data_IF_627780894909
#
_entry.id   IF_627780894909
#
_cell.length_a   1.000
_cell.length_b   1.000
_cell.length_c   1.000
_cell.angle_alpha   90.00
_cell.angle_beta   90.00
_cell.angle_gamma   90.00
#
_symmetry.space_group_name_H-M   'P 1'
#
loop_
_entity.id
_entity.type
_entity.pdbx_description
1 polymer ?
#
# COMPACT_ATOMS: atom_id res chain seq x y z
N UNK A 1 -36.87 7.91 28.29
CA UNK A 1 -36.42 9.11 28.07
C UNK A 1 -35.13 9.40 27.56
N UNK A 2 -34.04 8.57 27.81
CA UNK A 2 -32.42 8.33 26.86
C UNK A 2 -32.52 8.20 25.46
N UNK A 3 -33.80 6.90 25.27
CA UNK A 3 -33.84 6.76 23.85
C UNK A 3 -34.38 7.98 22.96
N UNK A 4 -34.89 8.49 23.41
CA UNK A 4 -35.08 9.94 22.65
C UNK A 4 -34.86 10.65 22.15
N UNK A 5 -33.72 10.83 23.37
CA UNK A 5 -32.76 11.92 22.94
C UNK A 5 -31.63 12.14 22.46
N UNK A 6 -31.07 10.62 21.40
CA UNK A 6 -30.05 10.07 20.66
C UNK A 6 -30.64 10.17 19.45
N UNK A 7 -31.92 9.88 18.76
CA UNK A 7 -32.77 9.62 18.10
C UNK A 7 -33.03 11.56 17.54
N UNK A 8 -32.90 12.08 18.28
CA UNK A 8 -33.11 13.99 18.09
C UNK A 8 -31.49 14.21 17.85
N UNK A 9 -30.71 13.92 18.48
CA UNK A 9 -29.53 14.65 17.59
C UNK A 9 -29.19 13.86 16.88
N UNK A 10 -29.44 12.52 15.96
CA UNK A 10 -28.86 12.15 14.83
C UNK A 10 -30.44 13.29 13.43
N UNK A 11 -31.59 13.48 14.15
CA UNK A 11 -32.08 14.01 13.24
C UNK A 11 -31.99 15.88 13.09
N UNK A 12 -31.37 16.70 14.37
CA UNK A 12 -30.93 17.65 14.28
C UNK A 12 -29.78 18.09 13.44
N UNK A 13 -28.63 16.87 13.45
CA UNK A 13 -27.56 17.12 12.30
C UNK A 13 -27.91 16.85 11.07
N UNK A 14 -29.46 16.57 10.39
CA UNK A 14 -30.15 16.35 9.07
C UNK A 14 -30.75 17.77 8.86
N UNK A 15 -31.31 18.61 10.10
CA UNK A 15 -32.35 19.76 9.99
C UNK A 15 -31.82 20.81 9.59
N UNK A 16 -30.35 21.21 9.84
CA UNK A 16 -29.33 22.45 9.04
C UNK A 16 -28.71 22.26 8.20
N UNK A 17 -29.43 22.69 6.68
CA UNK A 17 -28.78 22.65 5.38
C UNK A 17 -27.78 23.99 6.00
N UNK A 18 -26.74 23.81 6.32
CA UNK A 18 -25.74 24.24 6.01
C UNK A 18 -25.39 23.85 4.48
N UNK A 19 -25.76 24.87 3.85
CA UNK A 19 -25.36 24.76 2.29
C UNK A 19 -24.12 25.33 2.72
N UNK A 20 -22.87 24.35 2.23
CA UNK A 20 -21.89 24.59 1.86
C UNK A 20 -21.41 25.40 1.10
N UNK A 21 -21.67 26.97 1.82
CA UNK A 21 -20.66 28.14 1.15
C UNK A 21 -19.19 28.32 1.44
N UNK A 22 -18.87 28.12 0.31
CA UNK A 22 -17.59 28.72 0.28
C UNK A 22 -16.43 28.51 1.79
N UNK A 23 -15.92 27.65 2.48
CA UNK A 23 -15.03 27.64 3.71
C UNK A 23 -14.69 26.40 4.08
N UNK A 24 -15.01 25.63 3.27
CA UNK A 24 -13.61 24.08 3.50
C UNK A 24 -12.29 24.40 3.22
N UNK A 25 -10.89 24.87 4.20
CA UNK A 25 -9.86 25.20 4.42
C UNK A 25 -9.37 23.97 5.07
N UNK A 26 -7.86 23.68 4.60
CA UNK A 26 -7.01 22.81 5.25
C UNK A 26 -6.61 22.91 6.52
N UNK A 27 -6.92 24.00 7.15
CA UNK A 27 -6.85 24.04 8.24
C UNK A 27 -7.92 24.08 9.22
N UNK A 28 -9.18 23.58 8.25
CA UNK A 28 -10.62 22.82 8.79
C UNK A 28 -10.45 22.02 8.99
N UNK A 29 -9.74 20.94 7.74
CA UNK A 29 -9.55 20.10 7.87
C UNK A 29 -8.75 19.14 8.70
N UNK A 30 -7.70 20.10 8.98
CA UNK A 30 -6.60 19.65 9.50
C UNK A 30 -7.14 19.23 11.05
N UNK A 31 -7.98 20.10 11.63
CA UNK A 31 -8.85 19.81 12.87
C UNK A 31 -9.41 19.03 12.88
N UNK A 32 -10.56 18.77 12.13
CA UNK A 32 -11.22 17.26 12.27
C UNK A 32 -10.24 16.14 12.11
N UNK A 33 -9.25 15.88 11.31
CA UNK A 33 -8.57 14.78 11.70
C UNK A 33 -7.76 14.23 12.82
N UNK A 34 -7.90 15.19 13.61
CA UNK A 34 -6.98 15.18 15.06
C UNK A 34 -5.02 15.20 14.68
N UNK A 35 -4.95 15.19 13.45
CA UNK A 35 -3.43 15.02 12.91
C UNK A 35 -2.89 13.04 13.26
N UNK A 36 -2.29 12.58 12.17
CA UNK A 36 -1.65 11.26 12.51
C UNK A 36 -0.79 11.18 13.96
N UNK A 37 -1.81 10.20 14.81
CA UNK A 37 -1.08 9.52 15.56
C UNK A 37 0.22 8.77 15.28
N UNK A 38 1.21 9.50 16.36
CA UNK A 38 2.37 8.97 16.00
C UNK A 38 3.11 8.18 17.50
N UNK A 39 2.80 7.04 17.73
CA UNK A 39 3.48 6.48 18.49
C UNK A 39 4.48 6.85 19.38
N UNK A 40 4.78 7.70 20.19
CA UNK A 40 5.96 8.26 20.57
C UNK A 40 6.05 7.66 22.26
N UNK A 41 7.33 7.11 22.64
CA UNK A 41 8.38 7.57 21.19
C UNK A 41 8.59 6.42 20.86
N UNK A 42 9.64 6.86 19.77
CA UNK A 42 9.71 5.64 18.20
C UNK A 42 11.07 4.88 18.91
N UNK A 43 11.27 3.55 18.98
CA UNK A 43 12.28 3.03 19.31
C UNK A 43 13.53 2.91 18.32
N UNK A 44 12.88 2.82 16.81
CA UNK A 44 13.98 2.44 16.13
C UNK A 44 13.34 3.30 14.42
N UNK A 45 14.36 3.76 13.72
CA UNK A 45 14.23 4.13 12.27
C UNK A 45 14.19 3.08 11.10
N UNK A 46 13.07 2.46 10.43
CA UNK A 46 13.27 2.15 9.10
C UNK A 46 13.48 2.87 7.94
N UNK A 47 14.33 2.64 7.40
CA UNK A 47 14.99 3.32 6.05
C UNK A 47 14.14 2.33 4.87
N UNK A 48 13.45 2.70 4.28
CA UNK A 48 12.64 1.83 2.92
C UNK A 48 12.26 2.75 1.79
N UNK A 49 11.86 1.67 0.87
CA UNK A 49 12.06 2.62 -0.57
C UNK A 49 10.78 3.11 -0.88
N UNK A 50 10.68 4.40 -1.40
CA UNK A 50 9.66 5.47 -2.08
C UNK A 50 7.97 4.90 -2.28
N UNK A 51 8.57 3.87 -2.93
CA UNK A 51 6.73 3.27 -3.93
C UNK A 51 6.44 2.29 -3.27
N UNK A 52 6.73 1.63 -2.08
CA UNK A 52 6.37 0.06 -1.09
C UNK A 52 6.11 -0.49 -2.09
N UNK A 53 6.83 -0.64 -3.04
CA UNK A 53 7.35 -2.08 -3.84
C UNK A 53 7.92 -3.26 -3.59
N UNK A 54 9.26 -2.87 -3.11
CA UNK A 54 10.15 -3.44 -2.30
C UNK A 54 9.80 -4.43 -1.05
N UNK A 55 9.81 -5.88 -1.82
CA UNK A 55 9.21 -6.95 -0.88
C UNK A 55 10.04 -7.42 0.26
N UNK A 56 11.65 -7.01 0.22
CA UNK A 56 12.50 -7.16 1.11
C UNK A 56 11.87 -5.73 2.36
N UNK A 57 11.57 -4.69 1.54
CA UNK A 57 10.71 -3.71 2.76
C UNK A 57 9.72 -4.53 3.39
N UNK A 58 8.85 -4.86 2.55
CA UNK A 58 7.44 -5.58 3.69
C UNK A 58 7.37 -6.51 4.17
N UNK A 59 8.59 -7.55 4.25
CA UNK A 59 8.87 -8.19 5.29
C UNK A 59 8.88 -7.22 6.68
N UNK A 60 9.92 -6.58 6.81
CA UNK A 60 9.97 -5.83 8.16
C UNK A 60 9.43 -4.66 8.39
N UNK A 61 8.44 -4.48 7.12
CA UNK A 61 7.08 -3.93 7.79
C UNK A 61 6.59 -4.02 8.56
N UNK A 62 5.76 -5.34 8.03
CA UNK A 62 4.85 -6.61 8.33
C UNK A 62 5.33 -6.79 9.94
N UNK A 63 6.75 -7.03 9.90
CA UNK A 63 7.25 -7.68 11.93
C UNK A 63 7.09 -6.13 12.28
N UNK A 64 7.54 -5.25 12.00
CA UNK A 64 7.66 -4.30 13.05
C UNK A 64 5.78 -4.18 13.72
N UNK A 65 4.75 -3.90 12.54
CA UNK A 65 3.41 -3.62 12.54
C UNK A 65 3.09 -5.09 13.54
N UNK A 66 3.61 -6.30 13.65
CA UNK A 66 3.03 -7.11 13.95
C UNK A 66 3.59 -7.36 15.70
N UNK A 67 4.85 -6.88 15.69
CA UNK A 67 5.43 -6.89 16.82
C UNK A 67 4.99 -5.38 17.65
N UNK A 68 4.29 -4.69 17.26
CA UNK A 68 3.84 -3.48 17.52
C UNK A 68 4.95 -2.51 18.26
N UNK A 69 5.91 -3.02 17.10
CA UNK A 69 7.17 -1.47 17.29
C UNK A 69 7.40 -0.28 16.85
N UNK A 70 6.88 0.40 17.98
CA UNK A 70 7.23 2.43 16.92
C UNK A 70 7.81 2.45 16.45
N UNK A 71 8.23 2.87 14.84
CA UNK A 71 9.32 3.09 14.43
C UNK A 71 8.58 4.72 13.40
N UNK A 72 10.20 5.44 13.54
CA UNK A 72 10.11 6.42 12.27
C UNK A 72 10.43 5.65 11.12
N UNK A 73 9.74 6.56 9.88
CA UNK A 73 9.65 6.05 8.38
C UNK A 73 10.87 7.03 7.67
N UNK A 74 11.63 6.29 7.16
CA UNK A 74 12.45 6.90 6.05
C UNK A 74 12.84 6.71 4.24
N UNK A 75 11.73 7.32 3.69
CA UNK A 75 12.15 6.80 2.52
C UNK A 75 12.91 7.15 1.76
N UNK A 76 13.52 6.30 1.30
CA UNK A 76 15.21 5.90 0.54
C UNK A 76 14.54 5.66 -1.45
N UNK A 77 14.71 6.94 -2.16
CA UNK A 77 14.70 7.24 -3.39
C UNK A 77 15.85 6.32 -4.10
N UNK A 78 15.49 5.20 -4.61
CA UNK A 78 16.18 3.88 -5.58
C UNK A 78 16.86 4.38 -6.48
N UNK A 79 16.59 5.32 -7.10
CA UNK A 79 17.28 5.48 -8.32
C UNK A 79 18.36 6.87 -8.02
N UNK A 80 18.16 7.68 -7.05
CA UNK A 80 18.47 9.32 -6.84
C UNK A 80 18.75 9.02 -5.29
N UNK A 81 19.64 7.82 -4.46
CA UNK A 81 19.81 8.04 -3.39
C UNK A 81 20.46 8.70 -2.59
N UNK A 82 19.92 9.29 -1.38
CA UNK A 82 21.04 10.29 -0.77
C UNK A 82 22.53 9.52 -0.04
N UNK A 83 23.39 11.05 -0.42
CA UNK A 83 24.66 10.32 -0.12
C UNK A 83 24.92 9.45 1.57
N UNK A 84 23.89 10.46 2.29
CA UNK A 84 24.14 9.97 3.58
C UNK A 84 23.36 8.60 3.69
N UNK A 85 22.99 8.25 3.12
CA UNK A 85 22.36 6.45 3.29
C UNK A 85 23.30 5.23 2.56
N UNK A 86 24.15 5.88 1.75
CA UNK A 86 24.92 5.26 1.20
C UNK A 86 25.91 5.29 1.81
N UNK A 87 26.71 6.64 2.33
CA UNK A 87 27.69 6.12 3.54
C UNK A 87 27.06 5.59 4.45
N UNK A 88 25.98 6.09 5.58
CA UNK A 88 25.66 4.78 6.61
C UNK A 88 25.41 3.63 6.03
N UNK A 89 24.89 2.93 4.88
CA UNK A 89 24.41 1.76 4.84
C UNK A 89 25.54 1.37 3.51
N UNK A 90 26.73 0.53 3.65
CA UNK A 90 27.70 0.33 2.78
C UNK A 90 26.96 -0.53 1.22
N UNK A 91 25.79 -1.52 1.67
CA UNK A 91 25.31 -1.79 -0.09
C UNK A 91 24.29 -1.40 -0.66
N UNK A 92 23.94 0.16 0.01
CA UNK A 92 23.32 1.03 -0.51
C UNK A 92 22.17 0.36 -0.93
N UNK A 93 21.62 -0.64 -0.36
CA UNK A 93 19.84 -1.39 -0.30
C UNK A 93 18.87 -1.25 0.65
N UNK A 94 17.90 -1.24 0.45
CA UNK A 94 17.06 -1.42 1.77
C UNK A 94 16.26 -2.79 1.69
N UNK A 95 15.67 -3.24 2.51
CA UNK A 95 15.83 -2.14 4.16
C UNK A 95 16.73 -2.35 4.43
N UNK A 96 16.96 -1.15 5.70
CA UNK A 96 17.78 -0.65 6.92
C UNK A 96 16.60 -0.44 8.37
N UNK A 97 17.36 -0.93 9.16
CA UNK A 97 16.74 -0.32 10.63
C UNK A 97 17.90 0.74 11.15
N UNK A 98 17.69 1.40 11.97
CA UNK A 98 18.66 1.95 13.17
C UNK A 98 17.79 1.70 14.53
N UNK A 99 18.34 0.96 15.37
CA UNK A 99 18.03 1.14 16.66
C UNK A 99 18.07 2.69 17.66
N UNK A 100 17.30 2.75 18.52
CA UNK A 100 17.33 3.85 18.72
C UNK A 100 17.95 3.64 20.39
N UNK A 101 19.34 3.32 20.43
CA UNK A 101 19.80 2.99 21.67
C UNK A 101 20.81 3.63 22.39
N UNK A 102 21.59 3.49 23.13
CA UNK A 102 22.40 4.69 24.14
C UNK A 102 23.38 5.61 23.34
N UNK A 103 23.43 4.93 22.17
CA UNK A 103 24.83 6.15 21.31
C UNK A 103 23.57 6.84 20.22
N UNK A 104 21.95 6.49 19.80
CA UNK A 104 21.24 7.10 18.89
C UNK A 104 21.10 8.70 19.07
N UNK A 105 21.26 9.36 18.02
CA UNK A 105 20.97 10.57 17.94
C UNK A 105 20.28 11.03 17.13
N UNK A 106 19.14 11.57 16.96
CA UNK A 106 18.02 11.62 15.79
C UNK A 106 18.46 12.99 14.61
N UNK A 107 19.46 13.91 15.49
CA UNK A 107 20.12 14.99 14.71
C UNK A 107 21.46 13.94 13.52
N UNK A 108 22.14 12.95 13.92
CA UNK A 108 22.72 12.34 13.37
C UNK A 108 22.75 10.63 12.90
N UNK A 109 21.64 11.01 11.63
CA UNK A 109 21.68 8.77 11.24
C UNK A 109 22.93 8.05 11.08
N UNK A 110 22.83 6.77 11.68
CA UNK A 110 23.73 6.14 11.79
C UNK A 110 24.58 6.34 12.74
N UNK A 111 24.04 6.82 14.18
CA UNK A 111 24.52 6.85 15.44
C UNK A 111 23.91 5.50 16.51
N UNK A 112 22.95 5.04 15.88
CA UNK A 112 22.28 3.96 16.54
C UNK A 112 22.98 2.69 16.24
N UNK A 113 22.62 1.75 16.86
CA UNK A 113 22.60 -0.11 15.87
C UNK A 113 22.49 0.23 14.31
N UNK A 114 22.91 -0.14 13.38
CA UNK A 114 22.58 -0.71 12.33
C UNK A 114 22.40 -1.90 12.29
N UNK A 115 20.94 -2.18 11.11
CA UNK A 115 20.84 -3.79 10.82
C UNK A 115 20.29 -3.40 9.48
N UNK A 116 20.71 -4.47 8.46
CA UNK A 116 20.63 -4.11 7.45
C UNK A 116 20.14 -5.57 6.41
N UNK A 117 19.88 -6.04 5.10
CA UNK A 117 19.34 -7.28 4.67
C UNK A 117 17.68 -7.51 5.82
N UNK A 118 17.33 -7.68 4.88
CA UNK A 118 15.37 -8.42 5.36
C UNK A 118 15.63 -9.94 6.41
N UNK A 119 16.26 -10.73 6.26
CA UNK A 119 16.47 -11.50 7.19
C UNK A 119 16.66 -11.40 8.75
N UNK A 120 18.45 -10.46 8.86
CA UNK A 120 19.07 -10.28 9.78
C UNK A 120 17.69 -9.29 10.43
N UNK A 121 17.24 -8.12 9.97
CA UNK A 121 16.56 -7.18 10.38
C UNK A 121 15.48 -8.36 11.43
N UNK A 122 14.91 -9.40 10.69
CA UNK A 122 14.21 -10.20 11.15
C UNK A 122 14.25 -10.90 12.40
N UNK A 123 15.48 -11.28 12.60
CA UNK A 123 16.63 -12.12 13.71
C UNK A 123 16.06 -10.87 14.67
N UNK A 124 17.32 -9.64 14.37
CA UNK A 124 17.23 -8.61 15.26
C UNK A 124 15.52 -8.19 16.25
N UNK A 125 15.11 -8.22 15.81
CA UNK A 125 13.34 -8.04 15.84
C UNK A 125 13.03 -9.03 17.23
N UNK A 126 13.00 -10.03 16.75
CA UNK A 126 12.97 -11.63 17.28
C UNK A 126 13.54 -10.90 18.67
N UNK A 127 14.74 -10.84 18.78
CA UNK A 127 15.70 -10.67 20.18
C UNK A 127 15.14 -9.33 20.66
N UNK A 128 14.99 -8.34 20.43
CA UNK A 128 14.17 -7.37 20.25
C UNK A 128 12.84 -7.03 21.10
N UNK A 129 12.17 -8.29 20.80
CA UNK A 129 10.57 -8.38 21.29
C UNK A 129 10.66 -9.53 20.81
N UNK A 130 10.74 -10.81 21.77
CA UNK A 130 10.59 -12.04 21.88
C UNK A 130 9.38 -12.24 22.55
N UNK A 131 8.28 -11.62 23.14
CA UNK A 131 7.51 -11.87 23.34
C UNK A 131 6.52 -12.04 21.96
N UNK A 132 6.77 -11.93 20.82
CA UNK A 132 6.14 -12.34 19.45
C UNK A 132 7.40 -12.73 19.26
N UNK A 133 7.47 -14.02 18.64
CA UNK A 133 8.21 -14.88 18.46
C UNK A 133 8.09 -14.86 16.54
N UNK A 134 8.61 -14.77 15.58
CA UNK A 134 8.40 -15.19 14.37
C UNK A 134 9.06 -16.13 13.68
N UNK A 135 9.92 -16.96 14.99
CA UNK A 135 11.03 -17.77 14.08
C UNK A 135 12.00 -17.65 12.93
N UNK A 136 12.39 -16.47 13.45
CA UNK A 136 13.55 -15.52 12.22
C UNK A 136 14.73 -16.19 11.84
N UNK A 137 14.85 -16.67 13.49
CA UNK A 137 16.61 -17.29 13.01
C UNK A 137 16.57 -19.40 12.80
N UNK A 138 15.42 -19.42 12.49
CA UNK A 138 14.87 -21.04 11.39
C UNK A 138 15.09 -20.47 10.37
N UNK A 139 15.65 -21.60 9.33
CA UNK A 139 15.53 -21.27 8.12
C UNK A 139 14.45 -21.74 7.02
N UNK A 140 14.15 -21.11 6.16
CA UNK A 140 13.26 -20.82 5.45
C UNK A 140 13.13 -22.05 4.62
N UNK A 141 11.95 -22.82 4.57
CA UNK A 141 11.90 -24.22 4.06
C UNK A 141 12.15 -24.30 2.46
N UNK A 142 12.81 -25.18 1.93
CA UNK A 142 13.11 -25.22 0.02
C UNK A 142 11.68 -25.24 -0.23
N UNK A 143 10.82 -26.09 0.29
CA UNK A 143 9.38 -25.55 -0.71
C UNK A 143 9.08 -24.59 -0.73
N UNK A 144 9.20 -23.24 0.08
CA UNK A 144 8.72 -21.94 -0.17
C UNK A 144 9.72 -21.76 -1.20
N UNK A 145 11.11 -21.55 -0.97
CA UNK A 145 11.99 -20.93 -1.80
C UNK A 145 11.57 -21.51 -3.41
N UNK A 146 11.54 -22.64 -3.33
CA UNK A 146 11.13 -23.28 -4.88
C UNK A 146 10.01 -22.51 -5.74
N UNK A 147 8.75 -23.04 -4.33
CA UNK A 147 7.82 -22.11 -5.13
C UNK A 147 7.90 -20.67 -5.85
N UNK A 148 9.11 -19.75 -4.51
CA UNK A 148 8.85 -18.18 -4.86
C UNK A 148 9.95 -18.38 -6.24
N UNK A 149 11.07 -18.98 -6.57
CA UNK A 149 11.80 -19.15 -8.03
C UNK A 149 11.00 -19.82 -8.68
N UNK A 150 10.11 -20.55 -8.93
CA UNK A 150 9.56 -21.07 -9.95
C UNK A 150 8.53 -20.07 -10.64
N UNK A 151 7.35 -19.31 -9.49
CA UNK A 151 7.13 -18.48 -9.68
C UNK A 151 7.02 -17.60 -10.72
N UNK A 152 8.21 -16.79 -9.92
CA UNK A 152 9.76 -16.07 -10.57
C UNK A 152 9.58 -16.16 -12.27
N UNK A 153 10.03 -17.55 -12.26
CA UNK A 153 10.57 -17.29 -13.52
C UNK A 153 9.47 -18.25 -14.34
N UNK A 154 8.11 -18.31 -14.17
CA UNK A 154 7.19 -18.17 -15.33
C UNK A 154 6.13 -16.87 -14.82
N UNK A 155 6.53 -16.27 -14.31
CA UNK A 155 6.31 -14.47 -14.53
C UNK A 155 6.72 -13.88 -15.19
N UNK A 156 8.35 -14.19 -15.21
CA UNK A 156 8.81 -12.97 -16.06
C UNK A 156 10.14 -14.10 -17.25
N UNK A 157 10.18 -15.21 -17.03
CA UNK A 157 10.75 -16.06 -17.76
C UNK A 157 9.87 -17.07 -18.74
N UNK A 158 8.52 -16.87 -18.39
CA UNK A 158 7.92 -17.07 -19.40
C UNK A 158 7.68 -18.82 -19.60
N UNK A 159 6.92 -19.91 -20.01
CA UNK A 159 6.02 -20.88 -19.88
C UNK A 159 6.56 -22.03 -19.57
N UNK A 160 7.60 -22.08 -19.72
CA UNK A 160 9.24 -22.86 -19.76
C UNK A 160 9.79 -23.99 -18.51
N UNK A 161 8.99 -22.92 -17.17
CA UNK A 161 8.71 -23.37 -16.25
C UNK A 161 7.47 -23.63 -15.71
N UNK A 162 6.42 -24.07 -16.36
CA UNK A 162 5.20 -23.99 -15.71
C UNK A 162 4.45 -25.37 -14.91
N UNK A 163 5.13 -26.43 -15.78
CA UNK A 163 5.16 -27.61 -14.83
C UNK A 163 6.36 -27.76 -13.50
N UNK A 164 7.10 -27.40 -13.45
CA UNK A 164 8.20 -27.10 -12.45
C UNK A 164 7.24 -26.49 -11.29
N UNK A 165 6.42 -25.11 -11.75
CA UNK A 165 5.95 -24.20 -11.00
C UNK A 165 4.53 -24.74 -10.30
N UNK A 166 3.38 -25.65 -10.91
CA UNK A 166 2.51 -26.26 -10.59
C UNK A 166 2.95 -27.08 -9.29
N UNK A 167 4.03 -28.26 -9.78
CA UNK A 167 4.26 -29.23 -8.49
C UNK A 167 4.92 -28.36 -7.39
N UNK A 168 5.51 -27.45 -7.57
CA UNK A 168 6.08 -26.44 -6.38
C UNK A 168 5.20 -25.96 -5.43
N UNK A 169 4.09 -24.83 -6.08
CA UNK A 169 2.57 -24.82 -5.96
C UNK A 169 2.26 -25.65 -4.92
N UNK A 170 2.23 -27.30 -5.58
CA UNK A 170 1.45 -27.99 -5.11
C UNK A 170 1.99 -28.57 -3.85
N UNK A 171 2.64 -28.72 -3.38
CA UNK A 171 3.86 -28.93 -2.56
C UNK A 171 3.80 -28.07 -1.39
N UNK A 172 3.98 -26.52 -1.53
CA UNK A 172 3.66 -25.56 -0.88
C UNK A 172 2.43 -25.36 -0.53
N UNK A 173 1.19 -25.39 -0.91
CA UNK A 173 -0.17 -25.95 -0.38
C UNK A 173 -0.21 -26.74 0.96
N UNK A 174 0.21 -27.80 0.06
CA UNK A 174 0.53 -29.07 1.00
C UNK A 174 0.88 -29.22 2.25
N UNK A 175 1.60 -27.72 2.52
CA UNK A 175 2.46 -28.02 3.90
C UNK A 175 1.33 -26.69 5.06
N UNK A 176 0.50 -25.50 4.46
CA UNK A 176 0.12 -24.71 4.83
C UNK A 176 -1.04 -24.84 5.54
N UNK A 177 -0.54 -24.73 7.18
CA UNK A 177 -1.66 -24.94 8.26
C UNK A 177 -1.89 -23.70 9.22
N UNK A 178 -2.46 -22.67 9.35
CA UNK A 178 -2.62 -22.39 7.95
C UNK A 178 -1.30 -21.30 7.68
N UNK A 179 -0.44 -21.21 8.03
CA UNK A 179 0.85 -20.62 8.18
C UNK A 179 2.04 -21.52 7.37
N UNK A 180 2.98 -21.68 7.29
CA UNK A 180 4.12 -21.98 7.04
C UNK A 180 4.66 -23.04 8.14
N UNK A 181 4.78 -22.52 9.31
CA UNK A 181 4.98 -23.38 10.67
C UNK A 181 3.39 -23.62 11.10
N UNK A 182 2.27 -24.09 11.19
CA UNK A 182 1.13 -23.88 11.76
C UNK A 182 0.26 -22.74 11.79
N UNK A 183 -0.03 -22.62 13.40
CA UNK A 183 -0.84 -21.79 13.52
C UNK A 183 -0.67 -20.68 13.60
N UNK A 184 0.26 -20.34 13.81
CA UNK A 184 1.06 -18.35 13.64
C UNK A 184 1.73 -17.97 12.62
N UNK A 185 1.49 -16.93 11.81
CA UNK A 185 2.61 -16.16 11.22
C UNK A 185 4.20 -15.95 11.79
N UNK A 186 5.02 -16.89 10.69
CA UNK A 186 6.53 -16.50 11.20
C UNK A 186 7.46 -15.80 9.98
N UNK A 187 8.56 -15.48 10.15
CA UNK A 187 9.47 -15.08 8.81
C UNK A 187 9.75 -15.45 7.60
N UNK A 188 8.93 -17.09 7.98
CA UNK A 188 9.09 -17.94 6.49
C UNK A 188 7.82 -17.28 5.72
N UNK A 189 6.52 -17.05 6.40
CA UNK A 189 5.64 -16.65 5.76
C UNK A 189 5.88 -15.47 5.32
N UNK A 190 6.15 -14.15 6.09
CA UNK A 190 6.75 -13.04 5.43
C UNK A 190 7.61 -13.16 4.41
N UNK A 191 8.74 -14.02 4.19
CA UNK A 191 9.39 -14.58 3.14
C UNK A 191 8.46 -14.41 1.52
N UNK A 192 7.60 -15.16 1.79
CA UNK A 192 6.39 -15.36 0.52
C UNK A 192 5.62 -14.73 0.68
N UNK A 193 4.90 -13.72 1.76
CA UNK A 193 4.09 -12.70 1.79
C UNK A 193 3.91 -11.33 0.52
N UNK A 194 5.45 -10.74 0.24
CA UNK A 194 5.04 -9.64 -0.80
C UNK A 194 5.20 -10.71 -2.19
N UNK A 195 5.82 -11.68 -3.02
CA UNK A 195 5.90 -12.58 -4.11
C UNK A 195 4.49 -12.65 -4.23
N UNK A 196 3.76 -13.77 -3.44
CA UNK A 196 2.13 -13.92 -3.15
C UNK A 196 1.29 -13.18 -3.51
N UNK A 197 0.95 -12.05 -2.53
CA UNK A 197 0.59 -10.96 -2.29
C UNK A 197 0.14 -10.68 -4.27
N UNK A 198 1.58 -9.99 -4.43
CA UNK A 198 1.62 -9.73 -5.86
C UNK A 198 1.04 -10.77 -7.04
N UNK A 199 1.23 -11.69 -7.04
CA UNK A 199 1.17 -13.05 -7.93
C UNK A 199 -0.40 -12.79 -7.63
N UNK A 200 -1.33 -12.86 -6.67
CA UNK A 200 -2.42 -12.95 -6.80
C UNK A 200 -3.52 -12.02 -7.53
N UNK A 201 -2.78 -11.35 -8.21
CA UNK A 201 -3.33 -10.18 -9.47
C UNK A 201 -2.47 -10.25 -10.47
N UNK A 202 -1.17 -10.46 -10.59
CA UNK A 202 -0.32 -10.44 -11.05
C UNK A 202 -0.32 -11.68 -12.15
N UNK A 203 -0.48 -12.14 -11.45
CA UNK A 203 0.53 -13.98 -12.14
C UNK A 203 -0.36 -14.58 -13.68
N UNK A 204 -1.75 -14.36 -13.97
CA UNK A 204 -2.45 -14.28 -14.79
C UNK A 204 -1.81 -13.36 -15.96
N UNK A 205 -1.78 -12.06 -15.83
CA UNK A 205 -1.37 -11.36 -16.46
C UNK A 205 -0.22 -11.74 -17.22
N UNK A 206 0.80 -12.13 -16.25
CA UNK A 206 2.05 -12.63 -16.53
C UNK A 206 2.61 -13.19 -17.83
N UNK A 207 1.13 -14.52 -17.45
CA UNK A 207 1.94 -15.58 -17.94
C UNK A 207 0.15 -16.09 -18.41
N UNK A 208 -0.38 -15.26 -19.16
CA UNK A 208 -2.02 -15.91 -19.77
C UNK A 208 -2.45 -16.95 -20.08
N UNK A 209 -3.08 -17.99 -19.93
CA UNK A 209 -3.31 -19.52 -20.04
C UNK A 209 -2.71 -20.18 -19.08
N UNK A 210 -2.32 -19.82 -17.97
CA UNK A 210 -2.00 -20.35 -16.73
C UNK A 210 -2.95 -20.39 -15.33
N UNK A 211 -3.81 -21.30 -14.76
CA UNK A 211 -4.33 -20.96 -13.37
C UNK A 211 -4.05 -19.93 -12.77
N UNK A 212 -4.80 -19.12 -12.39
CA UNK A 212 -4.85 -18.46 -11.43
C UNK A 212 -4.05 -19.03 -10.03
N UNK A 213 -3.32 -17.78 -9.38
CA UNK A 213 -2.46 -18.32 -8.02
C UNK A 213 -3.34 -19.18 -7.14
N UNK A 214 -4.88 -19.03 -7.21
CA UNK A 214 -5.55 -19.40 -5.75
C UNK A 214 -6.35 -20.91 -6.54
N UNK A 215 -6.70 -21.19 -7.80
CA UNK A 215 -6.78 -22.75 -8.65
C UNK A 215 -6.78 -23.66 -7.93
N UNK A 216 -7.37 -24.22 -7.13
CA UNK A 216 -7.14 -25.81 -6.71
C UNK A 216 -6.33 -25.92 -5.68
N UNK A 217 -6.22 -24.49 -4.70
CA UNK A 217 -4.68 -24.78 -3.45
C UNK A 217 -5.74 -24.36 -2.65
N UNK A 218 -6.40 -25.36 -1.51
CA UNK A 218 -7.20 -24.26 -0.37
C UNK A 218 -6.09 -24.33 0.46
N UNK A 219 -4.69 -24.76 0.71
CA UNK A 219 -3.99 -24.38 1.67
C UNK A 219 -3.24 -22.59 1.30
N UNK A 220 -3.06 -22.29 1.10
CA UNK A 220 -2.99 -21.08 0.22
C UNK A 220 -4.21 -19.99 0.40
N UNK A 221 -5.54 -20.30 -0.09
CA UNK A 221 -6.36 -19.53 0.39
C UNK A 221 -6.72 -19.13 2.12
N UNK A 222 -6.46 -20.89 2.26
CA UNK A 222 -6.29 -20.44 4.42
C UNK A 222 -5.09 -19.90 4.59
N UNK A 223 -4.29 -19.85 3.91
CA UNK A 223 -3.13 -18.65 4.21
C UNK A 223 -3.27 -17.15 4.18
N UNK A 224 -4.01 -17.21 3.02
CA UNK A 224 -4.26 -15.73 2.58
C UNK A 224 -5.58 -14.89 3.78
N UNK A 225 -6.91 -15.76 3.76
CA UNK A 225 -7.51 -15.89 4.92
C UNK A 225 -7.50 -15.18 6.06
N UNK A 226 -6.22 -15.79 6.74
CA UNK A 226 -5.35 -16.05 7.80
C UNK A 226 -4.42 -14.42 7.75
N UNK A 227 -3.87 -14.41 7.01
CA UNK A 227 -3.05 -12.92 6.76
C UNK A 227 -4.04 -11.86 6.88
N UNK A 228 -5.21 -12.05 5.94
CA UNK A 228 -6.08 -10.92 5.55
C UNK A 228 -7.08 -10.51 6.85
N UNK A 229 -7.25 -11.54 7.70
CA UNK A 229 -7.32 -11.65 9.56
C UNK A 229 -6.94 -10.82 10.73
N UNK A 230 -5.37 -10.49 9.74
CA UNK A 230 -4.36 -9.81 10.79
C UNK A 230 -3.79 -8.29 10.47
N UNK A 231 -4.22 -7.61 11.21
CA UNK A 231 -4.55 -5.78 11.13
C UNK A 231 -2.91 -5.59 10.74
N UNK A 232 -1.78 -6.64 11.21
CA UNK A 232 -0.48 -6.37 10.72
C UNK A 232 -0.33 -6.07 9.24
N UNK A 233 -0.51 -6.83 8.52
CA UNK A 233 -0.72 -7.46 7.10
C UNK A 233 -1.84 -6.27 6.60
N UNK A 234 -2.81 -6.05 7.36
CA UNK A 234 -4.11 -4.99 6.46
C UNK A 234 -3.24 -3.51 6.60
N UNK A 235 -2.67 -3.31 7.38
CA UNK A 235 -1.97 -2.18 7.44
C UNK A 235 -0.70 -1.71 6.13
N UNK A 236 0.27 -2.96 5.65
CA UNK A 236 0.82 -3.07 4.96
C UNK A 236 0.67 -3.86 3.50
N UNK A 237 -0.33 -4.26 3.45
CA UNK A 237 -0.53 -5.11 1.84
C UNK A 237 -1.28 -4.08 0.95
N UNK A 238 -0.96 -4.45 -0.42
CA UNK A 238 -1.22 -3.42 -1.15
C UNK A 238 -2.60 -4.22 -1.58
N UNK A 239 -3.51 -3.55 -2.72
CA UNK A 239 -4.47 -4.11 -2.68
C UNK A 239 -4.79 -4.31 -4.69
N UNK A 240 -6.07 -4.89 -5.30
CA UNK A 240 -5.66 -5.24 -6.36
C UNK A 240 -5.38 -3.86 -7.63
N UNK A 241 -5.84 -2.95 -7.27
CA UNK A 241 -5.82 -1.97 -8.14
C UNK A 241 -4.70 -1.51 -8.23
N UNK A 242 -4.07 -1.18 -6.68
CA UNK A 242 -2.03 -1.17 -7.25
C UNK A 242 -1.86 -1.87 -7.73
N UNK A 243 -1.53 -3.65 -7.41
CA UNK A 243 -1.10 -4.49 -8.38
C UNK A 243 -1.15 -4.78 -9.42
N UNK A 244 -2.73 -4.25 -9.68
CA UNK A 244 -2.44 -4.64 -11.31
C UNK A 244 -1.73 -3.26 -12.06
N UNK A 245 -1.78 -2.15 -11.55
CA UNK A 245 -1.80 -1.11 -12.43
C UNK A 245 0.19 -0.89 -12.40
N UNK A 246 0.73 -1.60 -11.47
CA UNK A 246 1.76 -1.91 -11.30
C UNK A 246 2.76 -2.71 -12.19
N UNK A 247 1.81 -3.66 -12.60
CA UNK A 247 1.86 -4.78 -13.41
C UNK A 247 3.25 -4.79 -14.66
N UNK A 248 2.13 -3.38 -15.82
CA UNK A 248 2.94 -2.98 -16.48
C UNK A 248 4.37 -2.39 -16.39
N UNK A 249 4.69 -1.55 -14.86
CA UNK A 249 6.07 -1.35 -14.58
C UNK A 249 7.14 -2.10 -14.28
N UNK A 250 6.59 -3.46 -13.86
CA UNK A 250 7.16 -4.82 -13.14
C UNK A 250 7.66 -5.82 -14.40
N UNK A 251 6.87 -5.45 -15.38
CA UNK A 251 7.19 -6.71 -16.75
C UNK A 251 8.32 -5.88 -17.43
N UNK A 252 8.30 -4.18 -17.64
CA UNK A 252 9.46 -3.96 -18.17
C UNK A 252 10.66 -4.06 -17.24
N UNK A 253 10.77 -3.77 -15.66
CA UNK A 253 11.80 -3.86 -14.96
C UNK A 253 12.19 -5.33 -14.69
N UNK A 254 11.66 -6.61 -14.64
CA UNK A 254 12.10 -7.62 -14.77
C UNK A 254 12.01 -8.67 -15.70
N UNK A 255 10.96 -8.34 -16.74
CA UNK A 255 10.57 -8.89 -17.61
C UNK A 255 11.15 -8.55 -19.27
N UNK A 256 12.12 -7.58 -18.72
CA UNK A 256 12.74 -6.99 -20.48
C UNK A 256 11.17 -6.33 -21.20
N UNK A 257 10.18 -6.71 -20.96
CA UNK A 257 8.83 -6.44 -21.62
C UNK A 257 8.79 -4.87 -21.94
N UNK A 258 8.59 -4.33 -23.07
CA UNK A 258 8.00 -3.12 -23.60
C UNK A 258 6.56 -2.59 -23.57
N UNK A 259 6.41 -1.31 -23.68
CA UNK A 259 5.33 -0.72 -23.33
C UNK A 259 4.06 -0.90 -24.32
N UNK A 260 4.32 -1.50 -25.35
CA UNK A 260 3.66 -2.42 -26.25
C UNK A 260 3.67 -3.56 -25.86
N UNK A 261 3.89 -4.34 -25.15
CA UNK A 261 3.95 -5.50 -24.82
C UNK A 261 2.30 -6.23 -24.67
N UNK A 262 1.68 -6.64 -25.04
CA UNK A 262 0.37 -7.22 -25.09
C UNK A 262 -0.32 -7.45 -23.12
N UNK A 263 0.54 -7.99 -22.44
CA UNK A 263 0.18 -8.21 -20.89
C UNK A 263 0.57 -6.57 -20.18
N UNK A 264 1.33 -6.23 -20.83
CA UNK A 264 1.24 -4.69 -20.31
C UNK A 264 0.19 -3.77 -20.54
N UNK A 265 -0.27 -4.25 -21.51
CA UNK A 265 -1.95 -3.01 -22.42
C UNK A 265 -2.84 -3.87 -21.28
N UNK A 266 -2.97 -5.58 -21.40
CA UNK A 266 -3.89 -6.16 -20.71
C UNK A 266 -3.81 -5.35 -18.95
N UNK A 267 -2.72 -5.40 -18.58
CA UNK A 267 -2.30 -5.05 -17.06
C UNK A 267 -3.55 -3.06 -16.84
N UNK A 268 -2.98 -2.63 -18.12
CA UNK A 268 -3.77 -1.01 -17.59
C UNK A 268 -4.98 -0.92 -18.18
N UNK A 269 -5.89 -2.02 -18.71
CA UNK A 269 -6.93 -2.04 -19.43
C UNK A 269 -7.77 -2.49 -17.89
N UNK A 270 -7.32 -3.76 -17.13
CA UNK A 270 -7.54 -3.87 -15.90
C UNK A 270 -7.57 -2.86 -15.12
N UNK A 271 -6.49 -2.73 -14.86
CA UNK A 271 -6.39 -1.72 -14.24
C UNK A 271 -7.42 -0.68 -13.85
N UNK A 272 -7.73 0.16 -15.10
CA UNK A 272 -8.76 1.35 -15.46
C UNK A 272 -10.31 0.33 -15.16
N UNK A 273 -10.67 -0.30 -15.25
CA UNK A 273 -11.92 -0.89 -15.49
C UNK A 273 -11.97 -1.29 -13.54
N UNK A 274 -11.25 -1.74 -12.73
CA UNK A 274 -10.93 -1.84 -11.58
C UNK A 274 -11.38 -0.09 -11.13
N UNK A 275 -10.23 0.48 -11.64
CA UNK A 275 -10.52 2.16 -11.37
C UNK A 275 -12.50 2.69 -11.49
N UNK A 276 -12.79 2.56 -12.94
CA UNK A 276 -14.65 2.89 -12.92
C UNK A 276 -15.12 1.87 -12.26
N UNK A 277 -14.84 0.91 -11.48
CA UNK A 277 -15.63 0.06 -10.67
C UNK A 277 -15.86 0.35 -9.09
N UNK A 278 -14.80 1.62 -8.55
CA UNK A 278 -14.51 1.95 -7.38
C UNK A 278 -15.64 2.86 -7.48
N UNK A 279 -15.88 3.54 -8.27
CA UNK A 279 -17.69 4.44 -7.87
C UNK A 279 -18.51 3.92 -7.70
N UNK A 280 -18.73 2.90 -8.21
CA UNK A 280 -20.14 1.88 -7.48
C UNK A 280 -19.95 1.40 -6.42
N UNK A 281 -18.73 1.15 -5.49
CA UNK A 281 -18.52 0.77 -4.15
C UNK A 281 -19.62 1.29 -2.78
N UNK A 282 -20.14 1.09 -2.88
CA UNK A 282 -21.30 1.38 -1.92
C UNK A 282 -20.63 0.73 -0.25
N UNK A 283 -20.11 0.39 -0.41
CA UNK A 283 -19.49 -0.01 0.97
C UNK A 283 -18.48 0.60 1.67
N UNK A 284 -17.90 1.39 0.56
CA UNK A 284 -16.32 2.02 0.37
C UNK A 284 -16.45 2.99 1.69
N UNK A 285 -17.20 3.80 2.44
CA UNK A 285 -17.44 4.78 3.53
C UNK A 285 -17.90 4.12 4.51
N UNK A 286 -18.53 2.75 4.73
CA UNK A 286 -18.75 2.16 5.88
C UNK A 286 -17.75 1.77 7.19
N UNK A 287 -16.36 1.55 6.31
CA UNK A 287 -14.99 1.56 7.53
C UNK A 287 -14.61 2.62 7.99
N UNK A 288 -15.40 4.26 9.09
CA UNK A 288 -15.07 5.08 9.78
C UNK A 288 -13.71 5.22 9.79
N UNK A 289 -12.59 4.10 10.18
CA UNK A 289 -11.65 4.52 10.62
C UNK A 289 -10.50 4.35 9.08
N UNK A 290 -10.85 4.07 8.30
CA UNK A 290 -10.14 3.65 6.85
C UNK A 290 -10.42 5.51 6.62
N UNK A 291 -11.58 5.99 6.25
CA UNK A 291 -11.84 7.34 6.14
C UNK A 291 -11.22 8.38 5.93
N UNK A 292 -10.89 8.41 8.09
CA UNK A 292 -10.36 9.22 8.82
C UNK A 292 -8.75 8.33 8.43
N UNK A 293 -8.26 7.55 8.02
CA UNK A 293 -6.93 7.67 7.67
C UNK A 293 -6.70 8.29 6.53
N UNK A 294 -7.37 8.14 5.50
CA UNK A 294 -7.28 8.10 3.88
C UNK A 294 -7.28 9.77 4.17
N UNK A 295 -8.33 10.48 5.06
CA UNK A 295 -8.75 11.78 4.80
C UNK A 295 -7.55 12.30 5.46
N UNK A 296 -6.71 11.99 7.08
CA UNK A 296 -5.65 12.37 7.29
C UNK A 296 -4.74 12.95 6.51
N UNK A 297 -4.28 11.56 6.16
CA UNK A 297 -3.15 11.04 5.14
C UNK A 297 -3.26 12.35 3.95
N UNK A 298 -4.16 12.47 3.52
CA UNK A 298 -4.32 13.58 2.34
C UNK A 298 -4.49 15.06 2.76
N UNK A 299 -4.91 15.16 3.55
CA UNK A 299 -4.97 16.42 4.37
C UNK A 299 -3.24 16.53 4.89
N UNK A 300 -2.72 15.70 5.42
CA UNK A 300 -1.25 15.95 5.46
C UNK A 300 -0.11 16.14 4.43
N UNK A 301 -0.35 15.51 3.30
CA UNK A 301 0.15 15.35 2.25
C UNK A 301 -0.52 16.52 0.87
N UNK A 302 -1.54 16.84 1.04
CA UNK A 302 -2.04 17.97 0.31
C UNK A 302 -0.94 18.19 -0.69
N UNK A 303 -0.09 18.95 -0.57
CA UNK A 303 0.81 19.75 -1.37
C UNK A 303 1.50 18.88 -2.21
N UNK A 304 2.09 17.80 -1.90
CA UNK A 304 2.44 16.94 -2.38
C UNK A 304 1.77 16.16 -3.55
N UNK A 305 0.82 15.85 -3.30
CA UNK A 305 -0.31 15.68 -4.49
C UNK A 305 -0.99 16.27 -5.15
N UNK A 306 -0.93 17.62 -4.78
CA UNK A 306 -0.78 18.55 -6.34
C UNK A 306 0.52 19.02 -6.90
N UNK A 307 1.68 18.90 -6.19
CA UNK A 307 2.79 19.08 -6.86
C UNK A 307 3.10 17.75 -7.60
N UNK A 308 2.60 16.84 -7.45
CA UNK A 308 2.82 15.11 -8.50
C UNK A 308 1.51 15.47 -9.60
N UNK A 309 0.17 15.87 -9.06
CA UNK A 309 -0.77 15.90 -10.25
C UNK A 309 -0.56 17.49 -11.52
N UNK A 310 0.15 18.39 -10.82
CA UNK A 310 0.31 19.35 -11.70
C UNK A 310 2.49 19.04 -12.15
N UNK A 311 3.05 18.51 -11.69
CA UNK A 311 4.12 18.25 -12.34
C UNK A 311 4.23 18.02 -14.09
N UNK A 312 5.00 19.23 -14.39
CA UNK A 312 5.24 18.82 -16.28
C UNK A 312 5.83 18.21 -16.63
N UNK A 313 7.03 18.17 -15.93
CA UNK A 313 8.21 16.66 -16.46
C UNK A 313 7.55 15.62 -16.51
N UNK A 314 7.66 14.55 -17.56
CA UNK A 314 7.43 13.08 -17.58
C UNK A 314 7.69 12.56 -16.24
N UNK A 315 6.99 11.47 -15.99
CA UNK A 315 7.39 10.74 -14.52
C UNK A 315 9.11 9.91 -15.59
N UNK A 316 10.13 9.47 -14.95
CA UNK A 316 11.23 8.76 -15.87
C UNK A 316 10.85 7.19 -15.90
N UNK A 317 9.51 6.74 -15.18
CA UNK A 317 9.45 5.08 -15.43
C UNK A 317 8.61 5.01 -15.60
N UNK A 318 7.06 6.23 -16.21
CA UNK A 318 6.12 6.09 -16.54
C UNK A 318 5.78 7.05 -17.76
N UNK A 319 6.41 7.12 -19.05
CA UNK A 319 6.59 8.35 -20.44
C UNK A 319 5.23 8.43 -20.75
N UNK A 320 4.54 7.86 -20.50
CA UNK A 320 2.75 7.62 -20.77
C UNK A 320 1.78 8.80 -19.89
N UNK A 321 2.40 8.78 -18.79
CA UNK A 321 1.93 9.36 -17.88
C UNK A 321 1.44 10.77 -18.44
N UNK A 322 -0.29 11.10 -18.82
CA UNK A 322 -0.54 12.73 -18.68
C UNK A 322 -0.36 13.37 -17.33
N UNK A 323 -0.07 14.32 -16.82
CA UNK A 323 -0.37 15.51 -15.80
C UNK A 323 -1.23 16.62 -16.49
N UNK A 324 -2.16 17.11 -14.95
CA UNK A 324 -2.21 18.14 -15.49
C UNK A 324 -1.17 19.40 -15.61
N UNK A 325 -1.73 20.27 -16.27
CA UNK A 325 -0.82 22.05 -16.59
C UNK A 325 -0.53 22.31 -14.92
N UNK A 326 0.32 23.22 -14.74
CA UNK A 326 0.40 24.07 -13.68
C UNK A 326 -1.03 25.39 -13.71
N UNK A 327 -1.88 25.25 -14.29
CA UNK A 327 -2.69 26.56 -14.16
C UNK A 327 -3.81 25.47 -13.71
N UNK A 328 -4.07 24.05 -13.75
CA UNK A 328 -4.79 23.30 -13.08
C UNK A 328 -4.70 23.41 -11.23
N UNK A 329 -3.54 23.82 -10.63
CA UNK A 329 -2.99 23.39 -9.57
C UNK A 329 -4.44 24.21 -8.29
N UNK A 330 -4.79 25.01 -8.91
CA UNK A 330 -6.17 25.54 -7.97
C UNK A 330 -7.19 24.78 -8.05
N UNK A 331 -7.65 23.94 -8.73
CA UNK A 331 -8.44 22.99 -9.00
C UNK A 331 -8.90 21.80 -8.45
N UNK A 332 -7.02 21.12 -8.56
CA UNK A 332 -6.98 19.72 -8.04
C UNK A 332 -6.87 20.56 -6.45
N UNK A 333 -6.23 21.53 -5.71
CA UNK A 333 -6.41 21.73 -4.65
C UNK A 333 -7.66 21.60 -4.14
N UNK A 334 -8.69 22.36 -5.08
CA UNK A 334 -9.94 22.38 -4.25
C UNK A 334 -10.44 20.56 -4.23
N UNK A 335 -10.65 20.43 -5.47
CA UNK A 335 -10.85 18.88 -5.54
C UNK A 335 -10.51 17.46 -4.31
N UNK A 336 -8.82 18.12 -3.98
CA UNK A 336 -8.40 17.24 -2.64
C UNK A 336 -9.20 17.61 -1.52
N UNK A 337 -9.90 19.10 -1.50
CA UNK A 337 -10.56 19.77 -0.46
C UNK A 337 -11.60 18.90 0.18
N UNK A 338 -12.71 18.65 -1.15
CA UNK A 338 -14.01 18.71 -1.22
C UNK A 338 -13.69 16.61 -1.04
N UNK A 339 -12.88 16.12 -1.77
CA UNK A 339 -12.65 14.62 -1.38
C UNK A 339 -12.01 14.33 0.64
N UNK A 340 -11.70 15.30 0.83
CA UNK A 340 -11.15 15.08 2.07
C UNK A 340 -12.38 15.32 3.27
N UNK A 341 -13.16 16.14 2.86
CA UNK A 341 -14.82 16.67 3.40
C UNK A 341 -15.64 15.25 3.36
N UNK A 342 -15.62 14.91 1.99
CA UNK A 342 -16.15 13.43 2.13
C UNK A 342 -16.24 12.56 2.80
N UNK A 343 -14.77 12.36 2.65
CA UNK A 343 -14.41 11.18 3.65
C UNK A 343 -14.49 11.66 4.97
N UNK A 344 -14.77 12.43 5.89
CA UNK A 344 -14.73 12.83 6.97
C UNK A 344 -16.35 12.80 7.13
N UNK A 345 -17.44 12.91 6.51
CA UNK A 345 -18.40 13.12 6.21
C UNK A 345 -19.20 11.90 5.97
N UNK A 346 -18.31 10.62 5.81
CA UNK A 346 -18.81 9.54 5.28
C UNK A 346 -19.73 9.07 3.91
N UNK A 347 -19.69 10.78 2.99
CA UNK A 347 -20.50 10.88 2.28
C UNK A 347 -19.84 11.70 1.38
N UNK A 348 -20.58 11.77 -0.34
CA UNK A 348 -20.19 12.35 -1.12
C UNK A 348 -21.65 13.67 -1.50
N UNK A 349 -21.76 14.60 -0.94
CA UNK A 349 -22.33 15.57 -0.60
C UNK A 349 -22.39 16.14 -2.02
N UNK A 350 -23.36 17.34 -2.41
CA UNK A 350 -23.59 17.86 -3.44
C UNK A 350 -22.00 18.93 -3.35
N UNK A 351 -21.23 19.39 -2.57
CA UNK A 351 -20.18 20.05 -3.06
C UNK A 351 -19.38 19.29 -4.53
N UNK A 352 -19.58 18.26 -4.69
CA UNK A 352 -18.93 17.02 -5.69
C UNK A 352 -19.41 18.06 -6.82
N UNK A 353 -20.04 18.63 -7.16
CA UNK A 353 -20.08 19.93 -7.96
C UNK A 353 -19.16 20.76 -8.26
N UNK A 354 -17.95 21.05 -6.69
CA UNK A 354 -17.15 22.07 -6.90
C UNK A 354 -15.50 21.87 -7.09
N UNK A 355 -15.38 19.84 -8.01
CA UNK A 355 -14.40 19.07 -7.89
C UNK A 355 -14.07 18.92 -9.71
N UNK A 356 -12.87 19.19 -10.04
CA UNK A 356 -12.56 18.93 -11.26
C UNK A 356 -12.36 17.77 -11.77
N UNK A 357 -12.97 16.92 -12.55
CA UNK A 357 -13.17 15.54 -12.77
C UNK A 357 -11.76 14.47 -13.03
N UNK A 358 -10.74 15.72 -14.00
CA UNK A 358 -9.71 15.51 -14.43
C UNK A 358 -9.08 15.46 -13.17
N UNK A 359 -8.56 16.49 -12.49
CA UNK A 359 -8.18 16.06 -11.86
C UNK A 359 -8.43 14.83 -10.51
N UNK A 360 -9.77 14.41 -10.19
CA UNK A 360 -10.17 13.68 -9.38
C UNK A 360 -9.63 11.82 -9.79
N UNK A 361 -10.03 12.04 -11.52
CA UNK A 361 -9.99 10.97 -12.40
C UNK A 361 -8.16 10.75 -11.85
N UNK A 362 -7.41 11.75 -12.24
CA UNK A 362 -5.81 11.93 -12.33
C UNK A 362 -5.50 11.35 -11.13
N UNK A 363 -5.32 11.56 -10.00
CA UNK A 363 -5.39 11.19 -8.63
C UNK A 363 -6.10 9.96 -8.02
N UNK A 364 -6.89 9.25 -8.15
CA UNK A 364 -6.94 8.18 -7.88
C UNK A 364 -6.61 7.36 -8.67
N UNK A 365 -6.12 7.60 -9.95
CA UNK A 365 -5.44 6.46 -11.22
C UNK A 365 -3.70 6.43 -10.20
N UNK A 366 -3.45 7.70 -9.57
CA UNK A 366 -2.31 7.59 -8.93
C UNK A 366 -1.78 6.87 -7.30
N UNK A 367 -3.18 6.92 -6.45
CA UNK A 367 -3.36 6.25 -5.45
C UNK A 367 -2.87 4.72 -5.29
N UNK A 368 -1.63 4.41 -4.54
CA UNK A 368 -0.87 3.22 -4.37
C UNK A 368 -1.20 2.96 -2.83
N UNK A 369 -2.08 1.59 -2.67
CA UNK A 369 -1.63 1.06 -1.32
C UNK A 369 -0.56 0.15 -1.22
N UNK A 370 0.22 -0.17 -0.42
CA UNK A 370 0.49 0.51 0.88
C UNK A 370 0.91 1.89 0.70
N UNK A 371 1.74 2.19 -0.16
CA UNK A 371 2.54 3.50 -0.21
C UNK A 371 2.04 4.37 0.54
N UNK A 372 1.12 5.14 0.26
CA UNK A 372 -0.05 6.60 0.49
C UNK A 372 -0.79 6.12 1.72
N UNK A 373 -1.37 5.06 1.90
CA UNK A 373 -2.45 4.89 3.07
C UNK A 373 -2.24 2.83 3.02
N UNK A 374 -3.02 2.25 3.89
CA UNK A 374 -3.50 0.90 4.00
C UNK A 374 -4.84 1.47 2.84
N UNK A 375 -4.76 -0.52 2.52
CA UNK A 375 -5.47 -0.79 1.43
C UNK A 375 -7.42 -0.35 1.65
N UNK A 376 -7.57 -0.95 2.65
CA UNK A 376 -9.38 0.01 3.34
C UNK A 376 -8.64 2.00 2.58
N UNK A 377 -8.25 2.59 3.32
CA UNK A 377 -8.67 3.82 3.44
C UNK A 377 -8.43 4.16 1.72
N UNK A 378 -7.27 3.60 1.08
CA UNK A 378 -7.03 3.70 -0.41
C UNK A 378 -8.54 2.87 -0.97
N UNK A 379 -9.27 2.48 -0.92
CA UNK A 379 -10.59 1.88 -1.62
C UNK A 379 -11.72 2.74 -1.19
N UNK A 380 -11.78 3.73 0.44
CA UNK A 380 -12.38 4.94 0.69
C UNK A 380 -12.23 6.05 -0.47
N UNK A 381 -11.12 6.09 -0.39
CA UNK A 381 -10.24 7.53 -1.09
C UNK A 381 -10.40 7.40 -2.65
N UNK A 382 -9.92 6.08 -3.07
CA UNK A 382 -10.68 5.92 -4.83
C UNK A 382 -12.05 5.93 -5.09
N UNK A 383 -12.82 5.20 -4.07
CA UNK A 383 -14.05 5.48 -4.38
C UNK A 383 -15.07 7.02 -4.41
N UNK A 384 -14.67 7.57 -3.35
CA UNK A 384 -15.06 9.00 -3.31
C UNK A 384 -14.24 10.12 -4.56
N UNK A 385 -12.78 9.95 -4.97
CA UNK A 385 -12.73 10.62 -6.08
C UNK A 385 -13.22 9.81 -7.54
N UNK A 386 -13.78 8.87 -7.91
CA UNK A 386 -14.35 8.83 -8.67
C UNK A 386 -15.87 8.69 -8.76
N UNK A 387 -16.29 8.79 -7.38
CA UNK A 387 -17.37 9.42 -7.61
C UNK A 387 -17.44 11.21 -8.19
N UNK A 388 -16.40 11.98 -7.25
CA UNK A 388 -15.87 13.49 -8.35
C UNK A 388 -15.93 13.59 -9.31
N UNK A 389 -15.36 12.31 -10.06
CA UNK A 389 -14.87 12.02 -11.41
C UNK A 389 -16.76 12.35 -12.35
N UNK A 390 -17.32 11.24 -11.85
CA UNK A 390 -18.42 10.98 -12.62
C UNK A 390 -19.17 12.60 -12.19
N UNK A 391 -19.40 13.12 -10.93
CA UNK A 391 -20.85 13.67 -10.79
C UNK A 391 -20.75 15.37 -11.75
N UNK A 392 -19.62 15.07 -12.79
CA UNK A 392 -20.23 16.77 -13.73
C UNK A 392 -20.55 16.36 -14.89
#
# INVERSE_FOLDING_TARGET
>A
MEKVVIFLASAIIRAHGLRLTTTTTWETLSARTGGAPRASPTVLTLYRDTNGWCPFCERVWIALEKKGIAYDEVLINLYDKPKYYTDMIPTGLVPAIEIHDGSYNSGSPGSGELVYESSEILKRLDVLVPNVDLRANEEVPEVVERALSTAYAVAYGGSRNATAYVEAMDALDAILDPFVRGEKLSAADLVMVPMMERYRYQLDLFSPGNKKLLDGKPGLRRWFAALEADPAYRRVAGDEYSWTATAAAFLRIFGNATDDDPRAIDARERSAAILEAAEADAEALEDSAACLEAATKLVANHRAVVDDACNVDPPKSQTRLTRLGAADRDAVDATLRVAAAALLDGAVGDAAQAADPRAARLVASRLCAPRDMSAPAARSLRHVLMRLAAAA
#
